data_IF_551606842506
#
_entry.id   IF_551606842506
#
_cell.length_a   1.000
_cell.length_b   1.000
_cell.length_c   1.000
_cell.angle_alpha   90.00
_cell.angle_beta   90.00
_cell.angle_gamma   90.00
#
_symmetry.space_group_name_H-M   'P 1'
#
loop_
_entity.id
_entity.type
_entity.pdbx_description
1 polymer ?
#
# COMPACT_ATOMS: atom_id res chain seq x y z
N UNK A 1 19.40 2.41 -14.25
CA UNK A 1 20.21 3.59 -13.99
C UNK A 1 20.39 3.89 -12.33
N UNK A 2 21.36 3.06 -11.77
CA UNK A 2 21.83 3.42 -10.33
C UNK A 2 21.36 5.28 -10.09
N UNK A 3 20.55 5.39 -9.64
CA UNK A 3 20.11 7.00 -8.86
C UNK A 3 21.79 7.58 -8.15
N UNK A 4 22.26 9.10 -8.31
CA UNK A 4 23.05 9.40 -7.87
C UNK A 4 22.96 9.22 -6.16
N UNK A 5 21.53 8.79 -5.47
CA UNK A 5 21.11 8.46 -4.06
C UNK A 5 22.07 6.74 -3.81
N UNK A 6 22.05 6.16 -4.94
CA UNK A 6 22.45 4.73 -4.72
C UNK A 6 23.36 4.43 -4.63
N UNK A 7 24.63 5.47 -5.54
CA UNK A 7 25.77 5.05 -5.61
C UNK A 7 26.54 5.75 -4.36
N UNK A 8 25.72 6.35 -3.59
CA UNK A 8 26.20 7.69 -2.00
C UNK A 8 25.77 6.13 -1.08
N UNK A 9 24.82 5.65 -1.16
CA UNK A 9 24.26 4.43 -0.05
C UNK A 9 25.39 3.52 -0.08
N UNK A 10 25.94 3.01 -1.80
CA UNK A 10 26.88 1.99 -1.62
C UNK A 10 28.02 2.65 -1.20
N UNK A 11 28.56 3.71 -0.80
CA UNK A 11 29.76 4.01 -0.81
C UNK A 11 29.77 4.35 1.24
N UNK A 12 28.51 4.62 1.53
CA UNK A 12 28.34 4.59 2.87
C UNK A 12 28.28 3.33 3.50
N UNK A 13 27.72 2.25 2.81
CA UNK A 13 27.76 1.14 3.22
C UNK A 13 28.83 0.02 2.86
N UNK A 14 29.99 0.57 2.10
CA UNK A 14 30.90 0.19 1.93
C UNK A 14 32.25 0.86 3.27
N UNK A 15 32.02 2.21 3.40
CA UNK A 15 32.73 2.41 4.54
C UNK A 15 32.24 2.24 6.06
N UNK A 16 30.61 1.60 5.99
CA UNK A 16 30.46 1.10 7.29
C UNK A 16 30.98 -0.60 7.70
N UNK A 17 31.32 -1.18 6.35
CA UNK A 17 32.21 -2.24 6.40
C UNK A 17 33.20 -2.62 7.08
N UNK A 18 34.31 -1.59 6.43
CA UNK A 18 35.76 -1.00 6.61
C UNK A 18 35.90 -0.67 7.83
N UNK A 19 34.77 0.05 8.68
CA UNK A 19 35.37 0.26 10.06
C UNK A 19 35.50 -0.96 10.94
N UNK A 20 36.48 -0.09 11.95
CA UNK A 20 36.82 -1.41 12.68
C UNK A 20 35.91 -1.71 13.97
N UNK A 21 35.59 -3.41 13.91
CA UNK A 21 34.66 -3.91 14.50
C UNK A 21 34.49 -3.06 15.86
N UNK A 22 33.56 -3.45 16.98
CA UNK A 22 33.21 -2.90 18.05
C UNK A 22 33.40 -4.34 18.81
N UNK A 23 32.90 -3.81 20.52
CA UNK A 23 32.90 -2.32 20.66
C UNK A 23 33.71 -1.56 20.82
N UNK A 24 33.23 0.09 20.47
CA UNK A 24 34.32 1.16 20.50
C UNK A 24 33.60 1.47 22.04
N UNK A 25 34.78 1.63 23.26
CA UNK A 25 35.16 2.30 23.72
C UNK A 25 35.59 3.59 24.20
N UNK A 26 34.88 4.36 24.85
CA UNK A 26 35.27 5.47 25.76
C UNK A 26 35.84 5.59 26.71
N UNK A 27 36.85 5.92 26.68
CA UNK A 27 37.97 6.65 27.49
C UNK A 27 37.71 7.84 28.40
N UNK A 28 37.19 7.41 29.60
CA UNK A 28 37.44 9.59 30.17
C UNK A 28 38.13 9.82 30.77
N UNK A 29 39.41 9.62 30.45
CA UNK A 29 40.81 10.36 31.26
C UNK A 29 41.07 11.11 30.04
N UNK A 30 40.86 10.75 28.94
CA UNK A 30 41.77 11.41 27.42
C UNK A 30 41.04 11.73 26.65
N UNK A 31 39.45 11.56 26.32
CA UNK A 31 38.61 11.92 25.26
C UNK A 31 38.95 11.01 24.01
N UNK A 32 39.44 9.72 24.14
CA UNK A 32 39.67 9.21 23.45
C UNK A 32 38.71 8.11 23.26
N UNK A 33 38.45 7.91 21.85
CA UNK A 33 37.54 6.80 21.68
C UNK A 33 38.74 5.44 21.19
N UNK A 34 38.44 4.18 21.64
CA UNK A 34 39.39 3.07 21.75
C UNK A 34 38.48 1.68 21.20
N UNK A 35 39.60 1.16 20.44
CA UNK A 35 39.26 -0.15 20.53
C UNK A 35 38.84 -1.15 21.31
N UNK A 36 38.47 -2.64 21.39
CA UNK A 36 38.49 -3.45 22.60
C UNK A 36 40.35 -3.79 22.54
N UNK A 37 40.95 -3.67 22.09
CA UNK A 37 42.36 -3.67 22.64
C UNK A 37 43.11 -2.30 22.91
N UNK A 38 42.34 -1.18 23.23
CA UNK A 38 42.45 -0.20 23.61
C UNK A 38 43.71 0.94 23.06
N UNK A 39 43.59 0.65 21.59
CA UNK A 39 44.14 0.99 20.03
C UNK A 39 43.41 2.20 19.76
N UNK A 40 43.66 3.74 19.60
CA UNK A 40 42.89 4.83 19.62
C UNK A 40 42.37 4.52 18.36
N UNK A 41 41.44 4.92 18.15
CA UNK A 41 40.62 5.01 16.73
C UNK A 41 40.20 6.74 16.43
N UNK A 42 39.43 7.57 17.71
CA UNK A 42 39.65 9.02 17.34
C UNK A 42 40.10 9.53 18.69
N UNK A 43 40.38 11.01 18.79
CA UNK A 43 40.94 11.87 19.83
C UNK A 43 39.79 13.33 19.71
N UNK A 44 38.83 13.23 20.57
CA UNK A 44 37.83 14.07 20.98
C UNK A 44 38.84 15.52 21.35
N UNK A 45 40.16 15.85 22.04
CA UNK A 45 40.44 16.54 23.31
C UNK A 45 40.03 16.35 24.25
N UNK A 46 40.76 17.62 25.38
CA UNK A 46 40.36 17.40 26.55
C UNK A 46 38.76 18.12 27.18
N UNK A 47 37.95 17.92 26.35
CA UNK A 47 36.53 18.56 26.74
C UNK A 47 35.45 18.16 27.62
N UNK A 48 36.16 18.05 28.81
CA UNK A 48 35.17 18.03 30.29
C UNK A 48 34.60 16.72 30.48
N UNK A 49 33.84 16.99 31.60
CA UNK A 49 33.67 15.56 31.83
C UNK A 49 32.84 14.75 31.40
N UNK A 50 32.25 14.90 30.58
CA UNK A 50 30.79 14.61 29.88
C UNK A 50 30.74 14.66 28.06
N UNK A 51 31.74 14.05 27.56
CA UNK A 51 32.14 13.95 26.14
C UNK A 51 31.28 13.15 25.77
N UNK A 52 29.62 13.59 25.30
CA UNK A 52 28.42 12.43 24.91
C UNK A 52 29.03 12.64 23.74
N UNK A 53 29.63 13.11 22.91
CA UNK A 53 30.31 13.47 21.61
C UNK A 53 30.42 11.58 21.44
N UNK A 54 31.99 11.67 21.97
CA UNK A 54 32.65 10.41 22.12
C UNK A 54 31.54 9.02 22.29
N UNK A 55 30.57 8.82 23.45
CA UNK A 55 29.64 7.80 23.21
C UNK A 55 28.91 7.98 22.43
N UNK A 56 28.61 8.68 21.75
CA UNK A 56 27.78 8.78 20.53
C UNK A 56 28.54 7.79 18.77
N UNK A 57 29.86 8.43 19.22
CA UNK A 57 30.46 7.94 17.83
C UNK A 57 30.90 6.38 18.51
N UNK A 58 30.98 6.05 19.68
CA UNK A 58 31.46 5.00 19.72
C UNK A 58 29.96 3.76 19.43
N UNK A 59 29.07 4.51 19.43
CA UNK A 59 27.81 3.52 18.90
C UNK A 59 27.51 3.82 17.32
N UNK A 60 28.31 4.86 16.75
CA UNK A 60 27.50 5.11 15.62
C UNK A 60 27.97 4.08 14.28
N UNK A 61 28.74 2.97 14.43
CA UNK A 61 29.03 2.16 14.11
C UNK A 61 27.84 0.95 13.72
N UNK A 62 27.11 0.72 14.49
CA UNK A 62 26.39 -0.27 14.77
C UNK A 62 24.80 0.37 14.43
N UNK A 63 24.83 1.72 14.84
CA UNK A 63 24.02 2.64 14.67
C UNK A 63 23.69 2.42 13.17
N UNK A 64 24.46 2.60 12.31
CA UNK A 64 24.71 3.17 10.91
C UNK A 64 24.49 1.91 10.14
N UNK A 65 24.55 0.76 10.84
CA UNK A 65 24.48 -0.63 9.96
C UNK A 65 23.10 -0.69 9.87
N UNK A 66 22.67 -0.77 11.45
CA UNK A 66 21.21 -0.65 11.45
C UNK A 66 20.20 0.22 10.55
N UNK A 67 20.61 1.70 10.88
CA UNK A 67 19.82 2.54 10.32
C UNK A 67 20.04 1.78 8.19
N UNK A 68 21.02 1.31 7.59
CA UNK A 68 21.15 0.57 6.48
C UNK A 68 20.41 -0.16 6.21
N UNK A 69 20.28 -1.29 6.96
CA UNK A 69 19.55 -2.49 6.91
C UNK A 69 17.68 -1.94 7.17
N UNK A 70 17.62 -1.01 7.84
CA UNK A 70 16.41 -0.19 7.66
C UNK A 70 16.04 -0.06 6.41
N UNK A 71 16.69 1.01 5.77
CA UNK A 71 16.65 1.50 4.64
C UNK A 71 16.22 0.53 3.71
N UNK A 72 17.19 -0.36 3.61
CA UNK A 72 17.05 -1.52 2.38
C UNK A 72 15.74 -2.40 2.54
N UNK A 73 15.42 -2.67 3.69
CA UNK A 73 14.04 -3.15 4.15
C UNK A 73 12.77 -2.11 3.62
N UNK A 74 12.58 -0.56 3.86
CA UNK A 74 11.75 0.21 3.33
C UNK A 74 12.14 0.41 1.56
N UNK A 75 12.97 0.27 1.21
CA UNK A 75 12.88 0.24 -0.53
C UNK A 75 12.33 -1.04 -0.50
N UNK A 76 12.83 -2.47 -0.07
CA UNK A 76 11.75 -3.55 -0.62
C UNK A 76 10.66 -3.65 -0.88
N UNK A 77 9.88 -3.20 0.69
CA UNK A 77 8.55 -2.84 0.79
C UNK A 77 7.89 -1.95 -0.20
N UNK A 78 8.60 -0.34 -0.57
CA UNK A 78 8.14 0.22 -1.49
C UNK A 78 8.31 -0.09 -2.78
N UNK A 79 8.94 -1.02 -3.49
CA UNK A 79 9.23 -1.88 -4.56
C UNK A 79 7.81 -2.63 -4.72
N UNK A 80 7.16 -4.05 -3.44
CA UNK A 80 6.71 -4.41 -3.68
C UNK A 80 5.08 -3.61 -3.22
N UNK A 81 5.14 -2.35 -2.76
CA UNK A 81 3.60 -1.84 -2.94
C UNK A 81 3.55 -0.91 -4.06
N UNK A 82 4.47 -0.50 -4.99
CA UNK A 82 4.40 -0.18 -6.03
C UNK A 82 3.89 -0.88 -7.34
N UNK A 83 4.16 -2.41 -7.34
CA UNK A 83 3.75 -3.47 -8.12
C UNK A 83 2.40 -4.01 -7.98
N UNK A 84 2.22 -3.78 -6.19
CA UNK A 84 0.29 -4.14 -6.31
C UNK A 84 -0.08 -3.37 -6.49
N UNK A 85 -0.14 -1.34 -6.43
CA UNK A 85 -0.66 -0.54 -6.99
C UNK A 85 -0.93 -0.98 -8.54
N UNK A 86 0.12 -1.13 -8.83
CA UNK A 86 0.67 -1.37 -10.63
C UNK A 86 -0.66 -2.55 -10.85
N UNK A 87 -0.91 -3.69 -10.16
CA UNK A 87 -1.91 -4.85 -10.30
C UNK A 87 -2.73 -4.40 -10.17
N UNK A 88 -3.09 -3.72 -9.38
CA UNK A 88 -5.17 -2.93 -9.40
C UNK A 88 -4.72 -1.94 -10.18
N UNK A 89 -4.25 -1.28 -10.19
CA UNK A 89 -4.77 0.19 -11.19
C UNK A 89 -4.78 -0.90 -12.79
N UNK A 90 -3.92 -1.62 -12.74
CA UNK A 90 -4.41 -2.35 -14.33
C UNK A 90 -6.06 -3.84 -14.23
N UNK A 91 -6.29 -3.63 -12.91
CA UNK A 91 -8.16 -4.48 -12.78
C UNK A 91 -8.79 -3.81 -13.16
N UNK A 92 -8.72 -2.28 -12.33
CA UNK A 92 -9.71 -1.19 -12.27
C UNK A 92 -9.48 -0.32 -13.97
N UNK A 93 -8.68 -0.41 -14.79
CA UNK A 93 -8.53 -0.38 -15.94
C UNK A 93 -9.41 -1.57 -16.70
N UNK A 94 -9.38 -2.62 -16.59
CA UNK A 94 -9.49 -3.59 -17.23
C UNK A 94 -11.13 -3.51 -17.08
N UNK A 95 -11.40 -3.21 -15.56
CA UNK A 95 -12.82 -3.04 -15.08
C UNK A 95 -13.78 -1.92 -15.67
N UNK A 96 -13.09 -0.88 -15.85
CA UNK A 96 -13.72 0.60 -16.52
C UNK A 96 -13.57 -0.24 -17.72
N UNK A 97 -12.86 -0.85 -18.61
CA UNK A 97 -12.99 -0.62 -20.13
C UNK A 97 -14.56 -2.39 -20.09
N UNK A 98 -14.49 -3.10 -19.14
CA UNK A 98 -15.99 -3.93 -19.59
C UNK A 98 -17.34 -2.98 -19.37
N UNK A 99 -17.22 -2.46 -18.51
CA UNK A 99 -18.43 -1.40 -17.93
C UNK A 99 -18.32 -0.60 -19.20
N UNK A 100 -17.67 -0.10 -19.68
CA UNK A 100 -17.86 1.27 -20.83
C UNK A 100 -18.10 0.22 -22.22
N UNK A 101 -18.03 -1.21 -22.40
CA UNK A 101 -18.20 -1.79 -23.60
C UNK A 101 -19.72 -2.67 -23.12
N UNK A 102 -20.36 -2.79 -21.79
CA UNK A 102 -21.78 -3.20 -21.42
C UNK A 102 -22.21 -1.81 -21.33
N UNK A 103 -22.00 -0.92 -21.06
CA UNK A 103 -22.74 0.33 -21.52
C UNK A 103 -23.38 0.42 -23.12
N UNK A 104 -22.21 0.60 -23.75
CA UNK A 104 -22.11 0.98 -25.18
C UNK A 104 -23.36 -0.24 -25.93
N UNK A 105 -23.27 -1.64 -25.16
CA UNK A 105 -24.02 -2.54 -25.77
C UNK A 105 -25.55 -2.22 -25.48
N UNK A 106 -25.55 -2.52 -23.82
CA UNK A 106 -27.36 -1.53 -23.67
C UNK A 106 -27.88 -0.71 -24.42
N UNK A 107 -27.04 0.76 -24.59
CA UNK A 107 -26.86 1.59 -25.78
C UNK A 107 -27.63 1.38 -27.25
N UNK A 108 -27.04 0.26 -27.20
CA UNK A 108 -26.73 -0.21 -28.62
C UNK A 108 -28.42 -1.29 -28.87
N UNK A 109 -28.94 -2.45 -27.82
CA UNK A 109 -29.57 -2.55 -27.32
C UNK A 109 -30.77 -2.12 -27.36
N UNK A 110 -30.91 -0.84 -26.55
CA UNK A 110 -32.02 -0.11 -26.87
C UNK A 110 -32.36 0.79 -27.69
N UNK A 111 -31.42 1.02 -28.58
CA UNK A 111 -31.61 1.60 -30.17
C UNK A 111 -32.50 0.53 -31.25
N UNK A 112 -31.79 -0.66 -30.57
CA UNK A 112 -32.41 -1.47 -32.02
C UNK A 112 -34.45 -2.01 -30.98
N UNK A 113 -34.05 -1.95 -29.58
CA UNK A 113 -35.69 -2.55 -28.69
C UNK A 113 -36.38 -1.40 -28.89
N UNK A 114 -36.42 -0.03 -29.37
CA UNK A 114 -36.85 1.26 -29.51
C UNK A 114 -36.20 2.20 -30.94
N UNK A 115 -36.75 1.80 -31.68
CA UNK A 115 -35.76 2.66 -32.74
C UNK A 115 -36.30 3.86 -33.32
N UNK A 116 -37.03 4.66 -32.76
CA UNK A 116 -37.77 6.10 -32.97
C UNK A 116 -37.04 7.01 -31.49
N UNK A 117 -36.27 6.08 -30.49
CA UNK A 117 -35.76 7.18 -29.62
C UNK A 117 -37.05 7.85 -28.59
N UNK A 118 -38.32 7.80 -28.99
CA UNK A 118 -39.28 7.98 -27.92
C UNK A 118 -39.36 7.76 -26.69
N UNK A 119 -39.70 8.19 -25.85
CA UNK A 119 -40.21 7.05 -24.53
C UNK A 119 -41.24 6.25 -25.21
N UNK A 120 -41.01 4.74 -24.95
CA UNK A 120 -41.96 3.83 -24.99
C UNK A 120 -43.52 4.46 -24.39
N UNK A 121 -44.54 5.04 -25.42
CA UNK A 121 -45.38 5.32 -24.99
C UNK A 121 -46.26 3.73 -25.34
N UNK A 122 -46.74 2.94 -24.68
CA UNK A 122 -47.31 1.68 -24.48
C UNK A 122 -48.46 2.20 -25.37
N UNK A 123 -48.60 1.31 -26.23
CA UNK A 123 -49.48 1.54 -27.96
C UNK A 123 -50.89 1.27 -27.19
N UNK A 124 -51.46 1.25 -26.34
CA UNK A 124 -52.72 0.78 -25.84
C UNK A 124 -52.63 1.44 -24.11
N UNK A 125 -54.21 1.61 -23.75
CA UNK A 125 -54.85 1.91 -22.32
C UNK A 125 -54.42 0.28 -21.87
N UNK A 126 -53.54 0.18 -20.93
CA UNK A 126 -53.37 -0.95 -20.15
C UNK A 126 -54.66 -1.31 -18.86
N UNK A 127 -55.87 -0.74 -19.46
CA UNK A 127 -56.72 -0.48 -18.54
C UNK A 127 -57.20 -1.81 -18.25
N UNK A 128 -57.06 -2.06 -17.06
CA UNK A 128 -57.80 -3.01 -15.92
C UNK A 128 -56.97 -4.53 -15.84
N UNK A 129 -56.34 -5.10 -16.72
CA UNK A 129 -55.92 -6.78 -16.94
C UNK A 129 -53.94 -6.64 -16.78
N UNK A 130 -53.04 -4.87 -16.39
CA UNK A 130 -52.49 -5.41 -16.17
C UNK A 130 -51.94 -4.89 -14.34
N UNK A 131 -53.15 -4.65 -13.41
CA UNK A 131 -52.93 -4.42 -12.15
C UNK A 131 -53.19 -5.85 -11.28
N UNK A 132 -53.27 -7.15 -12.03
CA UNK A 132 -53.22 -8.28 -10.92
C UNK A 132 -51.69 -8.68 -11.61
N UNK A 133 -51.41 -8.74 -12.60
CA UNK A 133 -49.82 -8.97 -12.63
C UNK A 133 -49.03 -7.97 -12.29
N UNK A 134 -49.28 -6.45 -11.79
CA UNK A 134 -48.02 -6.12 -10.73
C UNK A 134 -48.55 -6.26 -9.20
N UNK A 135 -49.64 -6.37 -9.21
CA UNK A 135 -50.08 -6.87 -7.71
C UNK A 135 -49.04 -8.33 -7.37
N UNK A 136 -49.14 -9.13 -8.04
CA UNK A 136 -48.56 -10.61 -8.19
C UNK A 136 -47.08 -10.32 -8.23
N UNK A 137 -46.03 -9.44 -9.23
CA UNK A 137 -45.20 -9.49 -9.16
C UNK A 137 -44.57 -8.53 -7.96
N UNK A 138 -45.37 -7.27 -7.53
CA UNK A 138 -45.11 -6.72 -6.22
C UNK A 138 -44.65 -7.98 -5.20
N UNK A 139 -46.29 -8.64 -4.73
CA UNK A 139 -46.08 -9.44 -3.88
C UNK A 139 -44.83 -10.63 -3.92
N UNK A 140 -44.28 -11.33 -5.15
CA UNK A 140 -43.43 -12.20 -4.87
C UNK A 140 -42.05 -11.16 -5.21
N UNK A 141 -42.02 -10.05 -5.58
CA UNK A 141 -40.44 -9.46 -4.87
C UNK A 141 -40.48 -9.24 -3.12
N UNK A 142 -41.54 -9.11 -2.42
CA UNK A 142 -41.61 -9.04 -0.98
C UNK A 142 -41.40 -9.95 -1.07
N UNK A 143 -42.01 -11.51 -1.15
CA UNK A 143 -41.19 -12.79 -0.48
C UNK A 143 -39.89 -13.31 -1.07
N UNK A 144 -39.58 -12.76 -2.32
CA UNK A 144 -38.19 -12.78 -2.58
C UNK A 144 -36.73 -11.73 -1.63
N UNK A 145 -37.84 -10.85 -1.13
CA UNK A 145 -36.74 -10.25 0.00
C UNK A 145 -37.12 -10.32 0.98
N UNK A 146 -37.28 -11.03 1.60
CA UNK A 146 -37.77 -11.31 3.13
C UNK A 146 -36.76 -12.79 2.75
N UNK A 147 -37.06 -13.64 1.81
CA UNK A 147 -36.04 -14.93 1.70
C UNK A 147 -34.14 -14.31 1.93
N UNK A 148 -34.04 -14.05 0.80
CA UNK A 148 -32.55 -12.73 1.01
C UNK A 148 -32.11 -12.71 1.90
N UNK A 149 -33.46 -11.76 2.58
CA UNK A 149 -33.04 -11.28 4.20
C UNK A 149 -32.56 -12.25 5.52
N UNK A 150 -33.44 -13.72 6.02
CA UNK A 150 -33.25 -14.50 6.32
C UNK A 150 -31.92 -15.28 6.16
N UNK A 151 -31.27 -15.33 4.44
CA UNK A 151 -30.48 -16.19 4.30
C UNK A 151 -29.25 -15.54 4.89
N UNK A 152 -29.04 -13.99 4.52
CA UNK A 152 -28.03 -12.73 4.80
C UNK A 152 -27.88 -13.36 6.60
N UNK A 153 -29.18 -13.86 7.44
CA UNK A 153 -28.87 -13.79 8.62
C UNK A 153 -28.76 -15.01 9.56
N UNK A 154 -28.86 -15.93 8.31
CA UNK A 154 -28.22 -17.17 8.36
C UNK A 154 -27.06 -17.38 8.35
N UNK A 155 -26.29 -16.80 7.25
CA UNK A 155 -24.64 -16.93 6.73
C UNK A 155 -23.64 -16.25 7.78
N UNK A 156 -24.44 -14.99 9.07
CA UNK A 156 -23.27 -14.35 9.99
C UNK A 156 -23.07 -15.37 11.21
N UNK A 157 -23.30 -16.43 11.09
CA UNK A 157 -22.74 -17.20 11.97
C UNK A 157 -21.23 -18.13 11.68
N UNK A 158 -20.12 -17.70 11.15
CA UNK A 158 -18.58 -18.36 11.33
C UNK A 158 -17.63 -17.46 11.49
#
# INVERSE_FOLDING_TARGET
MATVADDRLTEIAARATAVTPGPWLQRSDAGIVTDAEDRPLAVFGTSGPHCVDATFIAHAPEDVRWLLAQLEQARAIAVELENENARLTAAMERRRKRLVAAEADLLDMRGTLSPSGAPRRVPMELGGRLTPVVEWLLDENARLTADLSKDASRGGVS
#
